data_IF_199409457071
#
_entry.id   IF_199409457071
#
_cell.length_a   1.000
_cell.length_b   1.000
_cell.length_c   1.000
_cell.angle_alpha   90.00
_cell.angle_beta   90.00
_cell.angle_gamma   90.00
#
_symmetry.space_group_name_H-M   'P 1'
#
loop_
_entity.id
_entity.type
_entity.pdbx_description
1 polymer ?
#
# COMPACT_ATOMS: atom_id res chain seq x y z
N UNK A 1 -33.13 54.84 15.55
CA UNK A 1 -34.47 55.14 15.45
C UNK A 1 -34.44 53.18 15.78
N UNK A 2 -34.33 52.66 17.07
CA UNK A 2 -36.00 52.57 17.36
C UNK A 2 -37.07 51.69 17.01
N UNK A 3 -36.69 50.21 17.11
CA UNK A 3 -37.23 49.26 18.24
C UNK A 3 -37.93 47.99 18.05
N UNK A 4 -38.31 47.17 19.12
CA UNK A 4 -37.91 47.16 20.55
C UNK A 4 -37.61 45.09 20.67
N UNK A 5 -37.35 44.99 21.78
CA UNK A 5 -37.39 44.14 22.86
C UNK A 5 -38.28 44.22 23.73
N UNK A 6 -38.53 43.06 24.84
CA UNK A 6 -37.85 41.30 24.86
C UNK A 6 -38.97 40.55 25.62
N UNK A 7 -39.05 39.01 25.81
CA UNK A 7 -39.13 38.38 27.33
C UNK A 7 -38.65 36.86 26.78
N UNK A 8 -37.74 36.41 27.53
CA UNK A 8 -37.69 36.10 29.29
C UNK A 8 -38.78 34.94 29.43
N UNK A 9 -38.60 33.61 29.88
CA UNK A 9 -37.23 33.06 30.71
C UNK A 9 -37.67 31.45 31.60
N UNK A 10 -36.25 31.32 32.10
CA UNK A 10 -36.89 30.24 33.87
C UNK A 10 -37.18 28.66 32.68
N UNK A 11 -35.90 28.34 33.99
CA UNK A 11 -35.80 26.45 33.69
C UNK A 11 -36.81 26.37 35.57
N UNK A 12 -36.31 25.19 36.13
CA UNK A 12 -36.39 23.88 35.52
C UNK A 12 -37.18 22.48 36.89
N UNK A 13 -36.77 21.35 36.84
CA UNK A 13 -37.14 20.56 37.91
C UNK A 13 -38.11 18.93 38.40
N UNK A 14 -37.07 17.55 38.50
CA UNK A 14 -37.96 17.05 39.17
C UNK A 14 -37.35 15.76 37.64
N UNK A 15 -37.22 14.47 37.83
CA UNK A 15 -37.09 13.90 39.61
C UNK A 15 -39.11 12.85 39.74
N UNK A 16 -38.75 11.31 39.51
CA UNK A 16 -38.04 10.34 40.08
C UNK A 16 -38.86 9.04 39.08
N UNK A 17 -38.92 7.74 39.81
CA UNK A 17 -38.19 7.19 40.41
C UNK A 17 -38.58 5.37 40.37
N UNK A 18 -37.35 4.44 40.45
CA UNK A 18 -38.08 3.34 40.90
C UNK A 18 -38.69 2.09 40.00
N UNK A 19 -38.16 1.02 39.66
CA UNK A 19 -37.57 -0.56 40.56
C UNK A 19 -37.78 -1.46 39.59
N UNK A 20 -37.26 -2.79 40.32
CA UNK A 20 -36.29 -3.08 40.52
C UNK A 20 -36.49 -4.84 40.62
N UNK A 21 -35.64 -6.13 41.05
CA UNK A 21 -35.29 -7.05 41.23
C UNK A 21 -35.90 -8.27 40.09
N UNK A 22 -35.19 -9.36 39.35
CA UNK A 22 -34.62 -9.95 40.13
C UNK A 22 -34.67 -11.58 39.76
N UNK A 23 -33.47 -12.81 40.18
CA UNK A 23 -32.40 -12.58 40.19
C UNK A 23 -32.00 -13.76 40.97
N UNK A 24 -31.30 -14.86 40.26
CA UNK A 24 -30.96 -16.39 40.67
C UNK A 24 -29.75 -17.14 40.24
N UNK A 25 -29.38 -18.00 40.39
CA UNK A 25 -27.59 -18.77 40.09
C UNK A 25 -28.36 -20.75 40.02
N UNK A 26 -27.68 -21.28 39.43
CA UNK A 26 -27.78 -22.58 39.36
C UNK A 26 -27.60 -23.90 40.06
N UNK A 27 -28.54 -25.25 40.21
CA UNK A 27 -27.99 -26.18 40.69
C UNK A 27 -27.13 -27.20 40.36
N UNK A 28 -26.41 -27.77 41.17
CA UNK A 28 -25.80 -29.04 40.54
C UNK A 28 -26.55 -30.14 41.49
N UNK A 29 -26.33 -31.40 40.99
CA UNK A 29 -27.30 -32.58 41.52
C UNK A 29 -26.01 -33.69 41.13
N UNK A 30 -25.55 -34.64 41.85
CA UNK A 30 -25.19 -35.88 41.78
C UNK A 30 -26.09 -37.34 42.37
N UNK A 31 -25.62 -38.41 42.04
CA UNK A 31 -25.77 -39.66 42.40
C UNK A 31 -24.98 -41.19 42.41
N UNK A 32 -25.21 -41.94 43.72
CA UNK A 32 -24.23 -42.46 44.36
C UNK A 32 -24.46 -44.17 43.90
N UNK A 33 -23.19 -44.70 43.33
CA UNK A 33 -23.88 -46.49 43.25
C UNK A 33 -23.16 -47.07 43.58
N UNK A 34 -23.53 -47.86 45.15
CA UNK A 34 -22.94 -49.11 45.56
C UNK A 34 -21.82 -50.13 45.21
N UNK A 35 -20.80 -50.07 45.87
CA UNK A 35 -19.86 -50.94 46.54
C UNK A 35 -20.66 -52.67 46.53
N UNK A 36 -19.56 -53.63 45.81
CA UNK A 36 -19.98 -55.09 45.98
C UNK A 36 -18.54 -55.59 46.43
N UNK A 37 -18.24 -56.55 47.52
CA UNK A 37 -17.31 -57.23 47.97
C UNK A 37 -17.28 -58.62 46.97
N UNK A 38 -16.98 -59.70 46.66
CA UNK A 38 -16.79 -60.75 45.97
C UNK A 38 -15.08 -61.16 45.96
N UNK A 39 -14.52 -62.48 46.36
CA UNK A 39 -13.54 -63.37 46.40
C UNK A 39 -13.07 -64.04 45.31
N UNK A 40 -12.23 -63.96 44.78
CA UNK A 40 -11.67 -65.42 44.31
C UNK A 40 -10.65 -65.03 43.99
N UNK A 41 -9.33 -65.92 44.86
CA UNK A 41 -7.84 -66.92 43.86
C UNK A 41 -6.82 -66.03 43.49
N UNK A 42 -5.68 -65.98 44.06
CA UNK A 42 -4.48 -65.59 43.75
C UNK A 42 -3.79 -66.42 42.68
N UNK A 43 -4.65 -66.32 41.30
CA UNK A 43 -4.18 -66.62 40.31
C UNK A 43 -4.08 -65.94 39.13
N UNK A 44 -4.37 -64.61 39.18
CA UNK A 44 -4.07 -63.68 38.04
C UNK A 44 -3.09 -62.57 37.84
N UNK A 45 -2.34 -62.36 39.08
CA UNK A 45 -1.39 -61.19 38.97
C UNK A 45 -0.33 -61.76 38.12
N UNK A 46 0.37 -62.15 38.20
CA UNK A 46 1.47 -62.60 37.05
C UNK A 46 1.39 -62.86 35.88
N UNK A 47 0.68 -63.12 35.06
CA UNK A 47 -0.09 -63.02 33.85
C UNK A 47 -0.18 -61.54 33.30
N UNK A 48 -0.89 -60.68 34.28
CA UNK A 48 -1.01 -58.84 33.62
C UNK A 48 0.52 -58.80 33.55
N UNK A 49 1.38 -58.58 34.64
CA UNK A 49 2.62 -57.69 34.35
C UNK A 49 3.73 -57.87 33.05
N UNK A 50 3.41 -58.94 32.43
CA UNK A 50 4.62 -59.30 31.50
C UNK A 50 3.80 -58.98 30.15
N UNK A 51 2.68 -58.47 30.49
CA UNK A 51 1.85 -58.05 28.93
C UNK A 51 1.78 -56.10 28.85
N UNK A 52 1.95 -56.06 30.23
CA UNK A 52 2.46 -54.36 30.59
C UNK A 52 3.75 -53.97 29.42
N UNK A 53 4.65 -54.79 30.27
CA UNK A 53 6.11 -54.71 29.47
C UNK A 53 6.40 -55.24 28.32
N UNK A 54 5.85 -55.90 27.76
CA UNK A 54 5.79 -55.61 26.08
C UNK A 54 5.03 -55.15 25.20
N UNK A 55 3.97 -54.82 25.70
CA UNK A 55 3.52 -53.41 25.21
C UNK A 55 4.56 -52.30 25.03
N UNK A 56 4.63 -51.90 26.59
CA UNK A 56 5.10 -50.75 26.72
C UNK A 56 7.18 -50.77 25.99
N UNK A 57 7.68 -51.64 25.90
CA UNK A 57 8.23 -51.75 25.06
C UNK A 57 8.53 -51.86 23.66
N UNK A 58 7.68 -52.42 23.23
CA UNK A 58 6.90 -51.86 21.64
C UNK A 58 6.54 -50.81 21.30
N UNK A 59 5.85 -49.46 22.76
CA UNK A 59 5.55 -48.71 22.17
C UNK A 59 6.85 -47.31 22.34
N UNK A 60 7.97 -47.74 23.07
CA UNK A 60 9.07 -47.01 23.07
C UNK A 60 10.16 -47.42 21.90
N UNK A 61 10.13 -48.70 21.11
CA UNK A 61 10.54 -49.10 19.96
C UNK A 61 10.18 -48.08 18.54
N UNK A 62 8.74 -48.39 18.77
CA UNK A 62 8.24 -47.35 17.53
C UNK A 62 8.32 -45.78 17.34
N UNK A 63 8.50 -45.27 18.96
CA UNK A 63 8.89 -43.85 19.04
C UNK A 63 10.29 -43.24 18.35
N UNK A 64 11.01 -44.14 18.07
CA UNK A 64 12.59 -44.21 17.11
C UNK A 64 12.23 -44.02 15.89
N UNK A 65 11.04 -43.29 15.17
CA UNK A 65 10.85 -42.45 14.02
C UNK A 65 9.86 -41.94 13.78
N UNK A 66 10.30 -40.80 14.38
CA UNK A 66 10.14 -39.26 14.23
C UNK A 66 10.44 -38.97 12.44
N UNK A 67 9.33 -39.11 11.44
CA UNK A 67 9.14 -38.36 9.99
C UNK A 67 9.68 -36.99 10.58
N UNK A 68 10.81 -36.75 9.54
CA UNK A 68 11.23 -34.76 9.54
C UNK A 68 9.72 -34.27 9.53
N UNK A 69 9.87 -33.12 10.02
CA UNK A 69 7.94 -32.60 9.32
C UNK A 69 8.32 -31.67 8.55
N UNK A 70 9.41 -31.68 7.73
CA UNK A 70 9.85 -31.06 6.51
C UNK A 70 8.82 -31.29 5.69
N UNK A 71 7.56 -30.39 5.75
CA UNK A 71 7.06 -30.29 4.39
C UNK A 71 7.41 -29.87 3.27
N UNK A 72 7.63 -30.11 2.65
CA UNK A 72 7.96 -29.71 0.79
C UNK A 72 6.93 -28.12 0.70
N UNK A 73 7.61 -27.28 0.41
CA UNK A 73 6.94 -26.51 -0.27
C UNK A 73 5.88 -26.59 -1.45
N UNK A 74 4.45 -26.21 -1.10
CA UNK A 74 3.55 -26.64 -2.22
C UNK A 74 3.99 -26.26 -3.65
N UNK A 75 4.84 -26.97 -4.69
CA UNK A 75 5.20 -26.32 -5.79
C UNK A 75 3.71 -26.63 -6.52
N UNK A 76 3.71 -25.34 -7.10
CA UNK A 76 2.34 -25.28 -7.95
C UNK A 76 2.58 -25.60 -9.37
N UNK A 77 2.25 -26.78 -10.03
CA UNK A 77 2.77 -27.14 -10.97
C UNK A 77 2.94 -26.28 -12.44
N UNK A 78 2.28 -25.04 -12.32
CA UNK A 78 2.14 -24.08 -13.38
C UNK A 78 3.98 -23.51 -13.90
N UNK A 79 4.22 -23.73 -15.29
CA UNK A 79 5.39 -23.18 -16.19
C UNK A 79 4.76 -20.95 -15.63
N UNK A 80 5.87 -20.64 -15.75
CA UNK A 80 5.90 -19.20 -14.75
C UNK A 80 5.46 -18.30 -16.56
N UNK A 81 4.78 -17.86 -16.12
CA UNK A 81 4.14 -17.29 -17.66
C UNK A 81 4.53 -15.83 -17.82
N UNK A 82 4.40 -14.96 -18.95
CA UNK A 82 4.54 -13.25 -19.36
C UNK A 82 3.77 -12.84 -18.66
N UNK A 83 2.54 -13.00 -18.58
CA UNK A 83 1.49 -12.64 -17.22
C UNK A 83 1.78 -12.44 -15.70
N UNK A 84 2.56 -13.28 -15.43
CA UNK A 84 3.30 -13.23 -13.57
C UNK A 84 4.38 -12.31 -13.84
N UNK A 85 5.22 -11.71 -14.73
CA UNK A 85 6.74 -10.76 -15.22
C UNK A 85 5.26 -9.66 -14.97
N UNK A 86 4.14 -9.31 -16.17
CA UNK A 86 3.41 -8.41 -16.06
C UNK A 86 2.28 -7.78 -14.58
N UNK A 87 2.18 -8.86 -13.85
CA UNK A 87 1.19 -8.46 -12.83
C UNK A 87 2.26 -8.23 -11.77
N UNK A 88 3.88 -8.33 -11.76
CA UNK A 88 4.65 -8.13 -10.60
C UNK A 88 5.34 -7.13 -11.15
N UNK A 89 5.29 -6.25 -12.24
CA UNK A 89 5.59 -5.04 -12.90
C UNK A 89 4.56 -4.29 -12.21
N UNK A 90 3.46 -4.60 -11.44
CA UNK A 90 2.13 -3.99 -10.89
C UNK A 90 1.45 -2.70 -11.95
N UNK A 91 1.17 -3.06 -13.42
CA UNK A 91 0.89 -2.40 -14.16
C UNK A 91 0.03 -1.23 -13.60
N UNK A 92 -1.31 -1.38 -12.61
CA UNK A 92 -1.99 -0.29 -11.87
C UNK A 92 -0.94 0.55 -11.38
N UNK A 93 0.15 0.91 -11.03
CA UNK A 93 0.90 1.79 -10.06
C UNK A 93 1.90 2.69 -11.01
N UNK A 94 1.33 1.86 -12.45
CA UNK A 94 2.13 2.88 -13.72
C UNK A 94 1.38 4.35 -13.61
N UNK A 95 0.12 4.28 -12.93
CA UNK A 95 -0.64 5.69 -13.02
C UNK A 95 -0.24 6.69 -12.42
N UNK A 96 0.62 6.56 -10.92
CA UNK A 96 1.31 7.37 -10.45
C UNK A 96 2.68 7.49 -10.80
N UNK A 97 3.23 7.14 -12.11
CA UNK A 97 4.16 7.86 -12.71
C UNK A 97 3.84 8.61 -14.83
N UNK A 98 2.71 8.28 -14.68
CA UNK A 98 2.05 8.89 -16.04
C UNK A 98 1.64 9.97 -15.34
N UNK A 99 0.71 10.69 -14.44
CA UNK A 99 -0.07 11.51 -13.96
C UNK A 99 0.87 12.80 -13.57
N UNK A 100 1.58 12.32 -12.53
CA UNK A 100 2.94 13.94 -12.72
C UNK A 100 3.80 14.26 -14.08
N UNK A 101 4.12 13.30 -15.11
CA UNK A 101 4.32 13.42 -16.35
C UNK A 101 3.72 14.37 -17.22
N UNK A 102 2.73 14.26 -17.17
CA UNK A 102 1.09 14.93 -17.63
C UNK A 102 1.38 15.59 -17.28
N UNK A 103 0.92 16.28 -16.19
CA UNK A 103 0.93 17.44 -15.58
C UNK A 103 2.28 18.34 -15.48
N UNK A 104 3.43 17.92 -15.37
CA UNK A 104 4.54 18.69 -15.92
C UNK A 104 5.19 18.89 -17.26
N UNK A 105 4.30 18.60 -18.01
CA UNK A 105 4.61 18.41 -19.40
C UNK A 105 3.56 19.89 -19.90
N UNK A 106 2.25 19.52 -19.02
CA UNK A 106 1.35 20.51 -18.91
C UNK A 106 1.96 22.20 -19.19
N UNK A 107 2.25 22.14 -17.96
CA UNK A 107 2.77 23.44 -17.14
C UNK A 107 4.42 24.15 -17.63
N UNK A 108 4.99 22.89 -18.41
CA UNK A 108 5.98 23.35 -19.15
C UNK A 108 5.32 24.08 -20.74
N UNK A 109 3.86 23.57 -21.39
CA UNK A 109 3.25 23.98 -22.50
C UNK A 109 2.48 25.69 -21.87
N UNK A 110 2.71 26.23 -20.62
CA UNK A 110 2.31 27.48 -20.43
C UNK A 110 3.56 28.46 -20.60
N UNK A 111 4.56 28.00 -20.66
CA UNK A 111 5.74 28.50 -20.76
C UNK A 111 6.54 28.51 -22.15
N UNK A 112 6.35 27.62 -22.66
CA UNK A 112 6.50 27.01 -24.45
C UNK A 112 5.93 27.52 -25.31
N UNK A 113 4.80 28.23 -25.35
CA UNK A 113 3.10 28.20 -26.05
C UNK A 113 2.99 26.99 -26.57
N UNK A 114 3.12 26.21 -25.69
CA UNK A 114 2.36 24.79 -26.20
C UNK A 114 3.06 23.39 -25.57
N UNK A 115 2.70 22.06 -24.96
CA UNK A 115 2.88 21.09 -24.81
C UNK A 115 3.47 20.53 -25.63
N UNK A 116 3.22 20.68 -26.61
CA UNK A 116 4.02 19.55 -27.88
C UNK A 116 5.43 20.25 -28.10
N UNK A 117 5.81 21.38 -28.14
CA UNK A 117 7.03 21.80 -28.68
C UNK A 117 8.51 21.00 -27.95
N UNK A 118 8.36 20.49 -26.92
CA UNK A 118 9.15 19.07 -26.22
C UNK A 118 9.00 18.05 -25.95
N UNK A 119 7.87 17.56 -26.95
CA UNK A 119 7.25 16.37 -27.29
C UNK A 119 8.55 15.32 -26.57
N UNK A 120 9.74 14.95 -27.50
CA UNK A 120 10.78 14.35 -27.06
C UNK A 120 11.04 14.12 -25.58
N UNK A 121 11.25 15.36 -25.55
CA UNK A 121 11.68 15.31 -23.83
C UNK A 121 10.85 15.37 -23.01
N UNK A 122 9.31 15.00 -23.08
CA UNK A 122 8.25 14.75 -21.98
C UNK A 122 8.30 13.18 -22.10
N UNK A 123 8.81 12.26 -23.34
CA UNK A 123 8.39 11.11 -23.74
C UNK A 123 9.73 10.33 -22.64
N UNK A 124 10.95 11.08 -22.84
CA UNK A 124 12.14 10.56 -21.86
C UNK A 124 11.51 11.00 -20.78
N UNK A 125 11.01 11.78 -20.12
CA UNK A 125 10.94 11.77 -18.83
C UNK A 125 9.71 10.40 -18.13
N UNK A 126 9.05 10.20 -19.32
CA UNK A 126 7.55 9.22 -19.06
C UNK A 126 8.33 7.70 -19.21
N UNK A 127 9.35 7.47 -19.55
CA UNK A 127 10.52 6.51 -19.92
C UNK A 127 11.01 6.25 -18.65
N UNK A 128 11.44 7.42 -17.92
CA UNK A 128 11.98 7.75 -16.79
C UNK A 128 11.51 7.16 -15.94
N UNK A 129 10.17 7.77 -15.55
CA UNK A 129 9.30 7.59 -14.89
C UNK A 129 8.79 6.06 -14.38
N UNK A 130 8.47 5.21 -15.50
CA UNK A 130 7.75 4.30 -16.38
C UNK A 130 9.18 3.44 -15.25
N UNK A 131 10.35 3.10 -16.19
CA UNK A 131 11.43 2.49 -15.73
C UNK A 131 11.69 2.37 -13.84
N UNK A 132 11.80 3.70 -13.58
CA UNK A 132 11.90 3.56 -12.23
C UNK A 132 11.01 3.09 -11.71
N UNK A 133 9.49 3.22 -11.71
CA UNK A 133 8.05 2.53 -10.79
C UNK A 133 8.41 0.90 -11.24
N UNK A 134 8.79 0.72 -12.45
CA UNK A 134 9.04 -1.21 -12.41
C UNK A 134 10.08 -1.68 -11.75
N UNK A 135 11.26 -0.69 -12.01
CA UNK A 135 12.44 -1.45 -11.03
C UNK A 135 12.00 -1.28 -9.89
N UNK A 136 11.91 -0.90 -9.47
CA UNK A 136 11.49 -0.19 -7.74
C UNK A 136 10.33 -1.63 -7.45
N UNK A 137 9.33 -1.85 -8.37
CA UNK A 137 8.23 -2.85 -8.44
C UNK A 137 9.46 -4.36 -8.12
N UNK A 138 9.83 -4.40 -8.66
CA UNK A 138 10.90 -5.75 -8.80
C UNK A 138 11.43 -5.77 -7.85
N UNK A 139 12.68 -4.49 -7.36
CA UNK A 139 12.88 -4.51 -6.32
C UNK A 139 12.64 -5.00 -5.03
N UNK A 140 11.57 -4.37 -4.78
CA UNK A 140 9.91 -4.40 -3.50
C UNK A 140 9.88 -6.01 -3.71
N UNK A 141 9.70 -6.36 -4.96
CA UNK A 141 9.31 -7.76 -5.03
C UNK A 141 10.34 -8.74 -4.15
N UNK A 142 11.84 -8.65 -4.77
CA UNK A 142 13.31 -9.55 -4.58
C UNK A 142 13.26 -9.36 -3.25
N UNK A 143 13.45 -7.89 -2.82
CA UNK A 143 14.08 -7.40 -1.20
C UNK A 143 13.21 -7.63 0.14
N UNK A 144 11.47 -8.23 -0.12
CA UNK A 144 10.74 -8.18 0.72
C UNK A 144 10.30 -10.11 0.38
N UNK A 145 10.60 -10.65 -0.86
CA UNK A 145 10.64 -11.95 -0.82
C UNK A 145 11.70 -12.59 -0.42
N UNK A 146 12.88 -12.21 -0.26
CA UNK A 146 14.17 -12.68 0.57
C UNK A 146 14.21 -12.68 2.26
N UNK A 147 13.18 -11.79 2.22
CA UNK A 147 13.28 -11.14 4.00
C UNK A 147 12.18 -12.08 4.67
N UNK A 148 11.24 -13.19 3.48
CA UNK A 148 10.21 -14.09 3.71
C UNK A 148 8.93 -13.25 4.72
N UNK A 149 9.01 -11.68 4.35
CA UNK A 149 8.29 -11.08 4.46
C UNK A 149 6.63 -10.96 3.47
N UNK A 150 6.99 -11.91 3.08
CA UNK A 150 5.59 -12.19 1.81
C UNK A 150 5.20 -13.56 1.97
N UNK A 151 5.46 -14.20 2.63
CA UNK A 151 5.36 -15.56 2.89
C UNK A 151 3.57 -15.77 3.43
N UNK A 152 3.11 -15.53 4.22
CA UNK A 152 1.48 -15.14 4.30
C UNK A 152 1.20 -13.41 4.21
N UNK A 153 0.38 -12.88 2.76
CA UNK A 153 0.06 -12.20 2.56
C UNK A 153 -1.35 -11.81 2.08
N UNK A 154 -2.10 -10.70 2.28
CA UNK A 154 -3.35 -10.72 1.46
C UNK A 154 -3.34 -10.11 0.23
N UNK A 155 -2.17 -9.43 -0.38
CA UNK A 155 -2.44 -8.81 -1.36
C UNK A 155 -1.45 -10.12 -2.36
N UNK A 156 -1.52 -9.87 -4.24
CA UNK A 156 -1.26 -10.31 -5.07
C UNK A 156 0.14 -10.81 -4.40
N UNK A 157 0.29 -12.31 -5.24
CA UNK A 157 1.58 -13.50 -4.57
C UNK A 157 2.43 -12.63 -5.64
N UNK A 158 3.83 -12.33 -4.84
CA UNK A 158 4.76 -11.81 -5.39
C UNK A 158 5.73 -13.27 -6.06
N UNK A 159 6.74 -12.85 -7.01
CA UNK A 159 7.38 -13.86 -7.52
C UNK A 159 8.19 -14.74 -6.63
N UNK A 160 9.30 -14.15 -6.11
CA UNK A 160 9.89 -14.62 -4.93
C UNK A 160 9.19 -15.14 -3.88
N UNK A 161 8.31 -14.32 -3.65
CA UNK A 161 7.86 -14.64 -2.00
C UNK A 161 6.86 -16.22 -2.04
N UNK A 162 6.30 -16.02 -3.14
CA UNK A 162 5.70 -17.42 -3.74
C UNK A 162 7.01 -18.61 -3.91
N UNK A 163 7.95 -18.84 -4.47
CA UNK A 163 8.78 -19.24 -4.94
C UNK A 163 8.96 -19.69 -6.52
N UNK A 164 8.08 -18.89 -7.24
CA UNK A 164 8.09 -19.00 -8.22
C UNK A 164 9.28 -18.51 -9.64
N UNK A 165 9.74 -17.34 -9.10
CA UNK A 165 10.94 -16.99 -9.47
C UNK A 165 12.21 -17.12 -8.89
N UNK A 166 13.35 -17.46 -9.14
CA UNK A 166 14.28 -17.46 -9.11
C UNK A 166 14.99 -15.72 -8.29
N UNK A 167 15.10 -15.45 -7.11
CA UNK A 167 15.53 -14.36 -6.58
C UNK A 167 16.75 -13.35 -7.40
N UNK A 168 17.62 -14.25 -8.06
CA UNK A 168 18.37 -13.73 -8.66
C UNK A 168 18.01 -13.16 -9.95
N UNK A 169 17.11 -13.85 -10.97
CA UNK A 169 16.17 -13.21 -11.58
C UNK A 169 15.68 -12.10 -11.76
N UNK A 170 14.88 -11.75 -10.27
CA UNK A 170 13.69 -10.90 -10.22
C UNK A 170 14.95 -9.80 -9.83
N UNK A 171 16.13 -9.51 -9.35
CA UNK A 171 17.13 -8.29 -9.39
C UNK A 171 17.83 -8.23 -10.53
N UNK A 172 17.97 -8.91 -11.64
CA UNK A 172 18.37 -8.49 -12.76
C UNK A 172 17.51 -7.97 -13.39
N UNK A 173 16.65 -8.04 -13.27
CA UNK A 173 15.01 -7.37 -14.50
C UNK A 173 14.63 -6.40 -13.23
N UNK A 174 15.09 -5.46 -11.81
CA UNK A 174 15.29 -4.59 -11.13
C UNK A 174 16.08 -3.53 -11.75
N UNK A 175 17.18 -4.27 -12.16
CA UNK A 175 18.64 -3.59 -12.51
C UNK A 175 18.61 -3.20 -13.52
N UNK A 176 17.88 -3.82 -14.79
CA UNK A 176 17.65 -3.57 -16.25
C UNK A 176 17.04 -2.29 -16.19
N UNK A 177 15.72 -2.19 -15.39
CA UNK A 177 14.67 -1.33 -15.38
C UNK A 177 15.42 -0.25 -15.05
N UNK A 178 16.12 -0.24 -13.72
CA UNK A 178 17.10 1.05 -13.24
C UNK A 178 18.36 1.70 -14.81
N UNK A 179 18.74 0.41 -15.04
CA UNK A 179 19.34 0.90 -16.49
C UNK A 179 19.04 1.46 -17.64
N UNK A 180 17.75 0.93 -17.93
CA UNK A 180 16.32 1.90 -18.65
C UNK A 180 16.78 3.05 -18.49
N UNK A 181 16.27 3.61 -17.35
CA UNK A 181 16.32 4.93 -16.22
C UNK A 181 17.30 5.69 -16.87
N UNK A 182 18.58 5.28 -16.02
CA UNK A 182 19.47 5.67 -16.05
C UNK A 182 19.93 6.53 -17.17
N UNK A 183 19.55 5.38 -18.84
CA UNK A 183 19.89 5.72 -20.43
C UNK A 183 19.10 7.05 -20.59
N UNK A 184 17.98 6.91 -20.41
CA UNK A 184 16.89 7.82 -20.73
C UNK A 184 16.76 9.15 -19.63
N UNK A 185 17.68 9.61 -18.12
CA UNK A 185 18.11 10.15 -17.55
C UNK A 185 18.86 10.55 -18.37
N UNK A 186 20.17 10.20 -18.23
CA UNK A 186 21.42 10.65 -19.30
C UNK A 186 21.21 11.27 -20.74
N UNK A 187 20.26 10.82 -21.42
CA UNK A 187 19.77 11.66 -22.59
C UNK A 187 19.07 12.81 -22.20
N UNK A 188 18.40 13.21 -21.11
CA UNK A 188 17.61 14.14 -20.73
C UNK A 188 18.58 15.37 -20.12
N UNK A 189 19.71 14.72 -19.56
CA UNK A 189 21.00 15.83 -18.99
C UNK A 189 21.52 16.05 -20.45
N UNK A 190 21.90 15.35 -21.14
CA UNK A 190 22.81 15.87 -22.50
C UNK A 190 22.21 16.76 -23.40
N UNK A 191 20.61 16.30 -23.56
CA UNK A 191 19.48 17.43 -24.14
C UNK A 191 19.01 18.62 -23.66
N UNK A 192 18.97 18.55 -22.06
CA UNK A 192 18.60 19.92 -21.38
C UNK A 192 20.20 20.62 -20.94
N UNK A 193 21.68 20.18 -21.10
CA UNK A 193 22.78 20.69 -20.64
C UNK A 193 22.87 20.96 -19.15
N UNK A 194 21.61 20.45 -18.69
CA UNK A 194 21.41 20.31 -17.00
C UNK A 194 22.15 19.12 -15.98
N UNK A 195 23.52 19.39 -16.49
CA UNK A 195 24.67 18.39 -15.43
C UNK A 195 24.11 18.07 -14.28
N UNK A 196 23.78 18.77 -13.42
CA UNK A 196 23.57 19.04 -11.86
C UNK A 196 22.27 17.55 -11.97
N UNK A 197 21.91 17.64 -12.76
CA UNK A 197 20.31 16.67 -12.81
C UNK A 197 21.04 15.21 -12.94
N UNK A 198 22.26 14.94 -13.04
CA UNK A 198 22.62 13.40 -12.73
C UNK A 198 23.04 12.85 -11.69
N UNK A 199 23.14 13.59 -10.58
CA UNK A 199 23.15 13.94 -9.48
C UNK A 199 21.82 13.21 -8.83
N UNK A 200 20.27 14.36 -9.22
CA UNK A 200 19.40 14.74 -9.12
C UNK A 200 18.51 12.94 -9.47
N UNK A 201 18.89 12.22 -10.60
CA UNK A 201 18.75 10.77 -11.01
C UNK A 201 19.27 10.22 -10.28
N UNK A 202 20.84 9.78 -10.05
CA UNK A 202 21.22 9.27 -8.71
C UNK A 202 20.82 8.88 -7.82
N UNK A 203 20.31 10.20 -6.99
CA UNK A 203 19.49 10.10 -5.96
C UNK A 203 18.25 9.29 -5.75
N UNK A 204 17.21 9.55 -7.04
CA UNK A 204 16.37 8.95 -7.42
C UNK A 204 16.43 7.07 -7.52
N UNK A 205 17.62 6.82 -7.83
CA UNK A 205 17.79 5.13 -7.95
C UNK A 205 18.45 5.38 -6.63
N UNK A 206 19.01 5.81 -5.75
CA UNK A 206 19.53 5.18 -4.72
C UNK A 206 18.41 5.04 -3.86
N UNK A 207 17.21 5.92 -3.55
CA UNK A 207 16.09 6.08 -3.04
C UNK A 207 14.98 4.83 -3.18
N UNK A 208 14.85 4.60 -4.69
CA UNK A 208 14.51 3.59 -5.16
C UNK A 208 14.49 1.84 -5.46
N UNK A 209 15.81 1.86 -5.07
CA UNK A 209 16.86 1.40 -4.10
C UNK A 209 16.50 0.65 -2.20
N UNK A 210 17.27 1.88 -1.47
CA UNK A 210 17.04 1.69 0.19
C UNK A 210 15.46 2.06 0.42
N UNK A 211 14.06 2.27 -0.36
CA UNK A 211 12.95 2.16 -0.08
C UNK A 211 12.18 0.68 0.86
N UNK A 212 13.01 -0.13 -0.01
CA UNK A 212 12.87 -1.60 0.51
C UNK A 212 14.04 -2.42 0.53
N UNK A 213 15.20 -2.11 0.22
CA UNK A 213 16.61 -2.56 -0.10
C UNK A 213 17.11 -1.96 1.60
N UNK A 214 18.36 -3.16 1.48
CA UNK A 214 19.62 -2.89 2.65
C UNK A 214 18.97 -3.28 4.02
N UNK A 215 20.01 -2.99 5.19
CA UNK A 215 19.54 -3.14 6.16
C UNK A 215 18.84 -2.36 6.89
N UNK A 216 18.37 -1.31 6.54
CA UNK A 216 17.52 -0.54 7.42
C UNK A 216 16.61 0.60 6.05
N UNK A 217 15.88 -0.64 5.58
CA UNK A 217 14.31 0.49 4.41
C UNK A 217 13.60 1.05 4.71
N UNK A 218 14.07 2.62 4.27
CA UNK A 218 12.97 3.65 4.87
C UNK A 218 11.30 3.89 4.90
N UNK A 219 11.31 2.81 3.73
CA UNK A 219 9.78 2.04 3.74
C UNK A 219 9.41 1.83 5.03
N UNK A 220 9.96 0.85 5.87
CA UNK A 220 9.51 0.72 6.67
C UNK A 220 9.41 1.27 8.65
N UNK A 221 9.84 2.83 8.20
CA UNK A 221 9.97 2.96 8.94
C UNK A 221 8.82 5.03 8.79
N UNK A 222 8.17 4.63 8.69
CA UNK A 222 7.04 5.56 8.30
C UNK A 222 7.52 6.76 7.51
N UNK A 223 8.31 6.58 7.01
CA UNK A 223 8.79 7.40 5.90
C UNK A 223 8.56 7.48 4.25
N UNK A 224 7.95 6.16 4.02
CA UNK A 224 7.20 5.93 2.80
C UNK A 224 6.68 6.61 1.84
N UNK A 225 5.33 7.71 2.71
CA UNK A 225 4.57 8.84 2.26
C UNK A 225 5.30 9.85 2.14
N UNK A 226 5.94 10.41 2.94
CA UNK A 226 7.29 11.31 2.53
C UNK A 226 7.68 11.22 1.02
N UNK A 227 8.14 9.86 0.93
CA UNK A 227 9.11 9.65 -0.21
C UNK A 227 8.40 9.78 -1.19
N UNK A 228 7.06 9.02 -1.20
CA UNK A 228 6.04 9.27 -2.65
C UNK A 228 5.58 10.48 -2.62
N UNK A 229 5.71 11.05 -1.69
CA UNK A 229 5.14 12.89 -2.06
C UNK A 229 6.08 13.53 -2.78
N UNK A 230 7.42 13.71 -2.34
CA UNK A 230 8.46 14.08 -2.75
C UNK A 230 8.99 13.44 -4.18
N UNK A 231 8.71 12.30 -4.49
CA UNK A 231 9.58 11.55 -5.37
C UNK A 231 8.21 11.62 -7.03
N UNK A 232 7.33 10.81 -6.68
CA UNK A 232 5.82 10.49 -7.57
C UNK A 232 5.47 12.15 -7.42
N UNK A 233 5.00 12.67 -6.78
CA UNK A 233 4.91 14.14 -6.42
C UNK A 233 5.88 15.15 -7.14
N UNK A 234 6.45 16.21 -6.33
CA UNK A 234 7.35 17.19 -6.36
C UNK A 234 8.46 16.98 -7.55
N UNK A 235 9.13 16.13 -7.33
CA UNK A 235 10.29 15.78 -8.68
C UNK A 235 9.86 14.98 -9.83
N UNK A 236 8.84 14.37 -9.92
CA UNK A 236 8.57 13.78 -11.03
C UNK A 236 7.87 15.16 -11.96
N UNK A 237 6.67 15.87 -11.13
CA UNK A 237 6.11 16.97 -11.63
C UNK A 237 7.15 18.43 -12.13
N UNK A 238 7.58 18.73 -10.97
CA UNK A 238 8.78 19.57 -11.12
C UNK A 238 10.07 19.35 -12.32
N UNK A 239 10.62 18.11 -12.05
CA UNK A 239 11.42 17.75 -12.71
C UNK A 239 11.31 17.51 -14.02
N UNK A 240 9.95 17.48 -14.55
CA UNK A 240 9.58 17.14 -16.02
C UNK A 240 9.26 18.67 -16.78
N UNK A 241 8.75 19.72 -16.03
CA UNK A 241 8.55 20.98 -16.26
C UNK A 241 10.39 21.53 -16.60
N UNK A 242 10.72 21.41 -15.60
CA UNK A 242 12.33 21.54 -15.33
C UNK A 242 13.09 21.09 -16.76
N UNK A 243 13.23 19.90 -16.83
CA UNK A 243 13.87 19.48 -18.51
C UNK A 243 13.34 20.18 -19.79
N UNK A 244 12.51 20.41 -19.45
CA UNK A 244 11.30 21.05 -20.99
C UNK A 244 11.89 22.54 -21.18
N UNK A 245 11.76 23.38 -20.06
CA UNK A 245 11.73 24.92 -20.41
C UNK A 245 12.95 25.28 -19.59
N UNK A 246 13.76 24.85 -18.84
CA UNK A 246 14.66 25.27 -17.98
C UNK A 246 14.07 25.84 -16.74
N UNK A 247 12.81 25.79 -16.14
CA UNK A 247 12.10 26.65 -14.92
C UNK A 247 11.10 25.64 -14.66
N UNK A 248 10.76 25.87 -13.29
CA UNK A 248 9.58 25.18 -12.74
C UNK A 248 8.59 26.58 -11.64
N UNK A 249 7.35 26.67 -12.65
CA UNK A 249 6.14 27.48 -12.16
C UNK A 249 5.83 27.42 -11.05
N UNK A 250 4.72 28.26 -10.64
CA UNK A 250 4.00 27.82 -9.16
C UNK A 250 2.90 27.10 -9.78
N UNK A 251 2.33 27.14 -10.76
CA UNK A 251 1.23 25.91 -11.12
C UNK A 251 1.55 24.17 -10.97
N UNK A 252 3.18 24.59 -11.68
CA UNK A 252 3.85 22.86 -11.54
C UNK A 252 4.01 22.73 -10.13
N UNK A 253 4.52 23.16 -9.06
CA UNK A 253 4.47 23.01 -7.73
C UNK A 253 3.25 22.33 -7.14
N UNK A 254 2.46 23.35 -7.45
CA UNK A 254 0.58 23.08 -7.02
C UNK A 254 0.25 21.41 -7.59
N UNK A 255 0.50 21.31 -8.75
CA UNK A 255 0.31 20.02 -9.80
C UNK A 255 0.99 18.96 -8.75
N UNK A 256 2.37 19.21 -9.02
CA UNK A 256 3.06 18.19 -7.89
C UNK A 256 2.70 17.92 -6.97
N UNK A 257 2.41 18.83 -5.98
CA UNK A 257 1.97 18.56 -4.99
C UNK A 257 0.18 17.85 -4.68
N UNK A 258 -0.30 18.20 -5.74
CA UNK A 258 -1.80 16.99 -6.09
C UNK A 258 -1.35 15.93 -6.24
N UNK A 259 -0.20 15.50 -7.49
CA UNK A 259 0.07 14.35 -7.56
C UNK A 259 0.63 13.92 -6.39
N UNK A 260 2.00 14.16 -5.84
CA UNK A 260 2.66 13.67 -4.64
C UNK A 260 0.96 13.09 -3.51
N UNK A 261 0.23 13.71 -3.16
CA UNK A 261 -0.96 13.87 -2.25
C UNK A 261 -1.73 12.39 -2.67
N UNK A 262 -1.86 12.54 -4.05
CA UNK A 262 -2.56 10.97 -4.75
C UNK A 262 -1.39 9.65 -4.42
N UNK A 263 -0.34 10.05 -4.69
CA UNK A 263 1.03 8.70 -4.36
C UNK A 263 0.18 8.49 -2.78
N UNK A 264 0.45 9.60 -1.99
CA UNK A 264 0.29 8.97 -0.36
C UNK A 264 -1.28 8.34 0.16
N UNK A 265 -2.14 8.83 -0.58
CA UNK A 265 -3.11 8.35 -0.38
C UNK A 265 -3.38 6.75 -1.12
N UNK A 266 -2.51 6.27 -2.30
CA UNK A 266 -2.51 4.87 -2.64
C UNK A 266 -1.56 4.16 -1.66
N UNK A 267 -0.79 4.90 -1.52
CA UNK A 267 0.27 3.97 -0.39
C UNK A 267 -0.42 3.81 1.25
N UNK A 268 -1.08 4.82 1.79
CA UNK A 268 -1.83 4.83 2.90
C UNK A 268 -2.80 3.66 2.34
N UNK A 269 -3.78 3.84 1.67
CA UNK A 269 -4.56 2.33 1.80
C UNK A 269 -4.21 0.81 1.22
N UNK A 270 -2.64 0.85 1.08
CA UNK A 270 -1.89 -0.37 0.82
C UNK A 270 -1.70 -0.63 2.16
N UNK A 271 -0.76 0.15 3.00
CA UNK A 271 -0.62 0.45 4.29
C UNK A 271 -1.09 -0.35 4.71
N UNK A 272 -2.56 0.65 5.11
CA UNK A 272 -3.65 0.42 5.93
C UNK A 272 -4.03 -1.32 5.70
N UNK A 273 -4.07 -1.94 4.30
CA UNK A 273 -4.69 -3.57 4.12
C UNK A 273 -3.46 -4.18 4.83
N UNK A 274 -2.22 -4.13 4.52
CA UNK A 274 -1.41 -4.67 5.21
C UNK A 274 -1.09 -4.68 6.58
N UNK A 275 -1.36 -3.52 6.99
CA UNK A 275 -1.53 -2.78 8.45
C UNK A 275 -0.82 -4.33 9.30
N UNK A 276 -1.96 -5.61 9.22
CA UNK A 276 -1.41 -6.41 10.47
C UNK A 276 -0.44 -7.13 10.82
N UNK A 277 -0.43 -7.64 9.12
CA UNK A 277 0.95 -8.69 8.43
C UNK A 277 2.02 -7.43 8.63
N UNK A 278 1.81 -6.16 8.62
CA UNK A 278 3.30 -5.38 8.65
C UNK A 278 3.72 -5.49 10.11
N UNK A 279 2.56 -4.75 11.22
CA UNK A 279 3.13 -4.95 12.74
C UNK A 279 3.73 -6.59 12.70
N UNK A 280 3.02 -7.30 12.59
CA UNK A 280 3.79 -9.04 12.97
C UNK A 280 5.02 -9.03 12.60
N UNK A 281 5.31 -8.52 11.23
CA UNK A 281 6.90 -8.60 10.48
C UNK A 281 7.47 -7.47 10.72
N UNK A 282 7.35 -6.87 11.89
CA UNK A 282 8.41 -5.54 13.00
C UNK A 282 8.47 -4.50 12.27
N UNK A 283 7.52 -4.28 10.77
CA UNK A 283 7.64 -2.99 9.88
C UNK A 283 6.79 -2.03 10.49
N UNK A 284 7.53 -0.51 10.54
CA UNK A 284 6.80 0.33 11.26
C UNK A 284 6.24 1.59 10.00
N UNK A 285 5.49 1.23 9.02
CA UNK A 285 4.61 2.13 8.23
C UNK A 285 3.62 2.82 9.04
N UNK A 286 3.23 4.05 8.07
CA UNK A 286 2.69 5.14 8.90
C UNK A 286 1.59 4.61 9.89
N UNK A 287 0.84 3.86 8.69
CA UNK A 287 -0.44 3.55 9.28
C UNK A 287 -0.34 2.17 10.43
N UNK A 288 0.31 1.66 10.61
CA UNK A 288 1.19 0.32 12.21
C UNK A 288 1.35 1.57 13.24
N UNK A 289 2.07 2.65 12.58
CA UNK A 289 2.02 3.96 14.05
C UNK A 289 0.96 4.82 14.49
N UNK A 290 0.24 5.09 13.45
CA UNK A 290 -1.36 6.04 13.44
C UNK A 290 -2.44 5.50 14.19
N UNK A 291 -2.52 3.80 13.96
CA UNK A 291 -3.70 3.23 13.99
C UNK A 291 -4.83 3.33 12.86
N UNK A 292 -5.72 2.43 12.65
CA UNK A 292 -6.49 1.60 11.59
C UNK A 292 -7.79 3.51 11.39
N UNK A 293 -7.99 3.65 12.69
CA UNK A 293 -8.89 4.67 12.36
C UNK A 293 -8.43 6.32 11.75
N UNK A 294 -7.34 6.47 12.03
CA UNK A 294 -6.45 7.88 11.76
C UNK A 294 -5.92 7.20 10.41
N UNK A 295 -5.84 6.29 9.89
CA UNK A 295 -5.51 5.92 8.43
C UNK A 295 -6.10 6.02 7.72
N UNK A 296 -7.66 5.51 7.96
CA UNK A 296 -8.87 5.50 7.09
C UNK A 296 -8.93 7.05 6.70
N UNK A 297 -8.97 8.24 7.98
CA UNK A 297 -9.22 9.86 8.01
C UNK A 297 -7.94 10.78 6.53
N UNK A 298 -6.53 9.62 7.20
CA UNK A 298 -5.78 10.67 6.55
C UNK A 298 -6.24 10.10 4.87
N UNK A 299 -6.31 8.65 4.32
CA UNK A 299 -6.54 8.51 3.57
C UNK A 299 -8.06 9.36 2.77
N UNK A 300 -8.36 9.59 3.19
CA UNK A 300 -9.93 10.30 3.16
C UNK A 300 -9.27 11.72 2.64
N UNK A 301 -8.33 12.91 3.77
CA UNK A 301 -7.64 13.59 3.11
C UNK A 301 -6.83 13.82 2.02
N UNK A 302 -6.04 12.71 2.40
CA UNK A 302 -4.66 12.77 1.37
C UNK A 302 -5.44 13.05 -0.36
N UNK A 303 -6.22 12.26 -0.44
CA UNK A 303 -7.24 11.74 -1.37
C UNK A 303 -8.12 12.64 -2.28
N UNK A 304 -8.64 13.67 -1.31
CA UNK A 304 -9.26 14.59 -1.26
C UNK A 304 -9.03 16.07 -1.47
N UNK A 305 -7.74 16.09 -0.93
CA UNK A 305 -7.05 17.57 -0.87
C UNK A 305 -6.77 17.71 -2.57
N UNK A 306 -6.32 17.22 -3.30
CA UNK A 306 -6.36 17.65 -4.91
C UNK A 306 -7.11 17.83 -5.04
N UNK A 307 -8.56 18.37 -5.24
CA UNK A 307 -9.83 19.11 -5.59
C UNK A 307 -9.75 20.06 -4.65
N UNK A 308 -9.07 20.22 -3.74
CA UNK A 308 -8.99 21.84 -2.93
C UNK A 308 -8.01 22.37 -4.02
N UNK A 309 -7.10 21.89 -4.28
CA UNK A 309 -5.21 22.32 -5.28
C UNK A 309 -6.31 22.46 -6.62
N UNK A 310 -7.27 21.80 -6.52
CA UNK A 310 -7.67 22.06 -8.10
C UNK A 310 -9.32 23.39 -8.38
N UNK A 311 -9.22 24.24 -6.98
CA UNK A 311 -10.13 25.36 -6.82
C UNK A 311 -8.75 26.56 -7.62
N UNK A 312 -7.83 26.31 -7.11
CA UNK A 312 -6.66 27.48 -7.67
C UNK A 312 -6.94 27.08 -9.08
N UNK A 313 -6.26 25.90 -9.68
CA UNK A 313 -6.33 25.68 -10.80
C UNK A 313 -7.82 26.26 -11.98
N UNK A 314 -8.66 26.29 -11.48
CA UNK A 314 -10.33 26.89 -11.28
C UNK A 314 -10.54 28.25 -11.79
N UNK A 315 -9.44 29.01 -10.67
CA UNK A 315 -8.77 30.41 -11.26
C UNK A 315 -8.09 31.06 -12.33
N UNK A 316 -7.72 29.69 -13.21
CA UNK A 316 -7.03 30.25 -13.98
C UNK A 316 -7.29 29.87 -15.88
N UNK A 317 -7.72 28.59 -15.08
CA UNK A 317 -8.76 27.32 -16.59
C UNK A 317 -9.49 27.21 -16.51
N UNK A 318 -10.87 27.22 -17.22
CA UNK A 318 -12.14 26.92 -17.18
C UNK A 318 -12.30 25.65 -17.23
N UNK A 319 -11.62 25.53 -18.16
CA UNK A 319 -11.73 23.77 -18.29
C UNK A 319 -11.51 23.00 -16.96
N UNK A 320 -10.56 23.47 -16.15
CA UNK A 320 -10.32 23.08 -14.95
C UNK A 320 -11.62 22.29 -14.05
N UNK A 321 -12.84 22.85 -14.39
CA UNK A 321 -14.05 22.80 -14.01
C UNK A 321 -14.31 21.15 -13.80
N UNK A 322 -13.87 20.19 -14.97
CA UNK A 322 -13.87 19.16 -15.50
C UNK A 322 -13.48 18.11 -14.27
N UNK A 323 -12.45 18.76 -14.01
CA UNK A 323 -11.36 17.69 -13.16
C UNK A 323 -12.33 17.61 -12.13
N UNK A 324 -13.08 18.08 -12.00
CA UNK A 324 -14.09 17.27 -10.41
C UNK A 324 -15.27 16.33 -10.91
N UNK A 325 -15.28 15.42 -12.54
CA UNK A 325 -15.58 14.58 -12.80
C UNK A 325 -15.20 13.46 -11.79
N UNK A 326 -13.91 13.60 -11.06
CA UNK A 326 -13.41 12.62 -11.03
C UNK A 326 -13.63 12.21 -9.29
N UNK A 327 -13.99 13.24 -8.65
CA UNK A 327 -15.07 12.62 -7.59
C UNK A 327 -15.97 11.72 -8.40
N UNK A 328 -16.58 11.32 -9.04
CA UNK A 328 -16.90 9.90 -8.86
C UNK A 328 -16.70 9.03 -8.76
N UNK A 329 -14.94 8.99 -8.91
CA UNK A 329 -14.24 7.46 -9.09
C UNK A 329 -13.51 7.96 -6.93
N UNK A 330 -13.46 8.74 -6.78
CA UNK A 330 -12.69 9.51 -5.26
C UNK A 330 -13.71 9.16 -4.31
N UNK A 331 -14.39 9.92 -4.41
CA UNK A 331 -15.67 9.72 -3.03
C UNK A 331 -15.69 7.87 -3.09
N UNK A 332 -16.62 6.87 -3.91
CA UNK A 332 -16.54 5.77 -3.42
C UNK A 332 -15.22 5.11 -2.52
N UNK A 333 -14.32 5.56 -3.26
CA UNK A 333 -12.75 5.46 -2.83
C UNK A 333 -12.89 5.86 -1.24
N UNK A 334 -13.00 6.52 -0.92
CA UNK A 334 -13.31 7.12 0.12
C UNK A 334 -14.12 6.50 1.33
N UNK A 335 -15.36 6.49 0.98
CA UNK A 335 -16.68 5.68 1.65
C UNK A 335 -16.35 4.41 2.07
N UNK A 336 -15.87 3.73 0.95
CA UNK A 336 -14.98 2.39 0.92
C UNK A 336 -14.11 2.04 2.42
N UNK A 337 -13.07 2.92 2.25
CA UNK A 337 -11.57 3.14 2.75
C UNK A 337 -12.59 3.16 4.39
N UNK A 338 -13.27 4.32 4.54
CA UNK A 338 -14.05 4.77 6.01
C UNK A 338 -15.00 3.26 6.23
N UNK A 339 -15.07 2.41 5.66
CA UNK A 339 -16.07 1.25 5.98
C UNK A 339 -15.84 0.16 5.43
N UNK A 340 -14.71 -0.21 4.73
CA UNK A 340 -13.92 -1.90 4.70
C UNK A 340 -13.83 -2.37 6.39
N UNK A 341 -14.63 -3.58 5.82
CA UNK A 341 -13.97 -4.48 6.92
C UNK A 341 -13.31 -5.50 6.35
N UNK A 342 -12.93 -5.51 5.12
CA UNK A 342 -12.40 -6.45 4.89
C UNK A 342 -10.95 -5.96 3.85
N UNK A 343 -9.69 -6.84 3.38
CA UNK A 343 -9.08 -6.28 2.47
C UNK A 343 -8.75 -6.12 1.11
N UNK A 344 -10.31 -7.08 0.68
CA UNK A 344 -10.96 -7.10 -0.61
C UNK A 344 -11.29 -5.79 -0.73
N UNK A 345 -12.11 -5.05 -0.17
CA UNK A 345 -12.65 -3.59 0.07
C UNK A 345 -11.61 -3.01 -0.05
N UNK A 346 -10.49 -2.81 0.72
CA UNK A 346 -9.15 -1.70 0.42
C UNK A 346 -8.48 -2.15 -0.73
N UNK A 347 -8.12 -3.16 -1.23
CA UNK A 347 -8.06 -3.31 -2.86
C UNK A 347 -8.83 -2.65 -3.71
N UNK A 348 -10.34 -3.01 -4.05
CA UNK A 348 -10.77 -1.41 -4.65
C UNK A 348 -10.86 -0.19 -4.60
N UNK A 349 -10.81 -0.11 -3.11
CA UNK A 349 -10.23 1.73 -2.67
C UNK A 349 -9.24 2.18 -3.42
N UNK A 350 -8.11 0.90 -3.31
CA UNK A 350 -6.75 1.04 -3.78
C UNK A 350 -6.68 1.41 -5.58
N UNK A 351 -7.73 0.66 -6.07
CA UNK A 351 -7.71 0.91 -7.50
C UNK A 351 -8.93 1.78 -7.83
N UNK A 352 -9.33 2.48 -7.29
CA UNK A 352 -10.49 3.48 -7.23
C UNK A 352 -9.56 4.99 -7.24
N UNK A 353 -8.76 4.94 -6.24
CA UNK A 353 -7.56 5.96 -5.86
C UNK A 353 -6.79 5.77 -7.03
N UNK A 354 -6.14 4.56 -7.76
CA UNK A 354 -5.78 4.73 -8.43
C UNK A 354 -5.86 5.44 -9.93
N UNK A 355 -6.75 5.35 -10.20
CA UNK A 355 -7.61 5.71 -11.22
C UNK A 355 -8.02 7.42 -11.28
N UNK A 356 -8.25 7.75 -9.97
CA UNK A 356 -9.16 8.93 -9.79
C UNK A 356 -7.49 9.84 -9.40
N UNK A 357 -5.86 9.27 -9.46
CA UNK A 357 -5.10 9.82 -9.71
C UNK A 357 -4.82 10.09 -11.42
N UNK A 358 -4.75 9.17 -11.36
CA UNK A 358 -4.56 8.91 -13.54
C UNK A 358 -5.46 10.07 -14.37
N UNK A 359 -6.73 9.82 -13.90
CA UNK A 359 -8.07 10.86 -14.31
C UNK A 359 -7.68 12.01 -14.23
N UNK A 360 -7.60 12.34 -12.90
CA UNK A 360 -6.79 13.53 -12.30
C UNK A 360 -5.94 14.24 -13.02
N UNK A 361 -4.92 13.69 -13.16
CA UNK A 361 -3.48 14.33 -13.49
C UNK A 361 -3.92 14.36 -15.56
N UNK A 362 -4.46 13.48 -15.81
CA UNK A 362 -4.57 13.45 -17.00
C UNK A 362 -5.85 14.93 -17.51
N UNK A 363 -6.84 14.80 -16.66
CA UNK A 363 -7.73 16.15 -16.92
C UNK A 363 -7.60 17.48 -16.59
N UNK A 364 -6.49 17.19 -15.72
CA UNK A 364 -5.67 18.88 -15.22
C UNK A 364 -4.86 19.50 -16.24
N UNK A 365 -3.95 17.99 -16.72
CA UNK A 365 -2.96 18.44 -17.76
C UNK A 365 -3.55 18.48 -19.28
N UNK A 366 -4.92 18.11 -19.36
CA UNK A 366 -5.92 18.75 -20.69
C UNK A 366 -5.88 20.30 -20.10
N UNK A 367 -6.54 20.27 -19.38
CA UNK A 367 -6.93 22.33 -18.85
C UNK A 367 -6.13 22.94 -18.84
N UNK A 368 -4.73 22.43 -18.85
CA UNK A 368 -4.06 23.40 -18.51
C UNK A 368 -3.29 23.65 -19.96
N UNK A 369 -3.89 22.53 -21.09
CA UNK A 369 -3.58 22.70 -22.29
C UNK A 369 -3.93 23.45 -23.25
N UNK A 370 -5.32 23.35 -22.99
CA UNK A 370 -6.43 23.49 -23.93
C UNK A 370 -7.51 24.38 -23.45
#
# INVERSE_FOLDING_TARGET
>A
MSGTSPKAAATPKGSASTAKKGGATPKANGAVAKTRRGASGPASAAARAGRSEQQENRARANAGRSGRPGGRPVSVERPLRWTDWISAARPQTLALAIAPVALGTATAGLVAGGWTQHWVRAIACLVVALALQIGVNFANDYSDGIRGTDTVRQGPARLVGSGRAKPRTVLIVALVFFGIAAVAGVFLVVRSEQWWLLAVGAVCIVAAWFYTGGKRPYGYMALGEVAVFIFFGLVATAGTMFVQVGTVSFEAWMAGVAAGLFACAVLMVNNLRDREQDALAGKRTLSVLIGDLPSRIAFGVLLLAPFVINVFFLLLFDNALYVYFVLVAALPAVVITLTAKTAKELVLALRLSVLSSLAFGLALAAAIAF
#
